data_IF_092385311254
#
_entry.id   IF_092385311254
#
_cell.length_a   1.000
_cell.length_b   1.000
_cell.length_c   1.000
_cell.angle_alpha   90.00
_cell.angle_beta   90.00
_cell.angle_gamma   90.00
#
_symmetry.space_group_name_H-M   'P 1'
#
loop_
_entity.id
_entity.type
_entity.pdbx_description
1 polymer ?
#
# COMPACT_ATOMS: atom_id res chain seq x y z
N UNK A 1 9.28 12.08 -14.32
CA UNK A 1 8.09 11.51 -12.47
C UNK A 1 8.60 10.75 -12.28
N UNK A 2 8.68 10.66 -10.68
CA UNK A 2 9.69 10.08 -9.82
C UNK A 2 8.74 8.39 -9.44
N UNK A 3 7.28 8.46 -9.75
CA UNK A 3 6.37 7.43 -9.54
C UNK A 3 5.67 7.17 -10.15
N UNK A 4 6.01 6.66 -11.63
CA UNK A 4 5.38 6.10 -12.70
C UNK A 4 4.21 6.45 -13.04
N UNK A 5 3.13 7.56 -12.53
CA UNK A 5 1.76 7.56 -13.59
C UNK A 5 2.45 8.66 -13.96
N UNK A 6 1.43 8.74 -15.54
CA UNK A 6 1.58 10.06 -16.46
C UNK A 6 1.18 11.19 -16.20
N UNK A 7 2.05 12.15 -16.63
CA UNK A 7 1.91 13.69 -16.18
C UNK A 7 0.89 14.78 -16.13
N UNK A 8 -0.01 14.08 -17.49
CA UNK A 8 -1.32 14.44 -17.04
C UNK A 8 -2.05 14.09 -16.27
N UNK A 9 -2.33 12.69 -16.12
CA UNK A 9 -2.94 12.36 -14.84
C UNK A 9 -2.36 12.51 -13.72
N UNK A 10 -1.62 13.23 -13.01
CA UNK A 10 -0.76 13.55 -11.93
C UNK A 10 -1.69 14.80 -12.21
N UNK A 11 -2.09 15.60 -12.87
CA UNK A 11 -2.43 16.95 -13.20
C UNK A 11 -4.04 16.79 -12.87
N UNK A 12 -4.26 16.31 -12.99
CA UNK A 12 -6.13 15.43 -12.52
C UNK A 12 -6.13 15.75 -11.06
N UNK A 13 -5.17 14.86 -10.68
CA UNK A 13 -5.28 14.68 -8.92
C UNK A 13 -5.26 16.01 -8.65
N UNK A 14 -3.94 16.62 -9.05
CA UNK A 14 -3.17 17.73 -8.26
C UNK A 14 -3.62 19.12 -8.36
N UNK A 15 -4.93 19.05 -9.46
CA UNK A 15 -5.51 20.02 -9.44
C UNK A 15 -7.22 19.96 -8.90
N UNK A 16 -7.26 19.08 -8.38
CA UNK A 16 -8.46 18.53 -7.76
C UNK A 16 -8.99 19.16 -6.31
N UNK A 17 -9.67 19.95 -6.61
CA UNK A 17 -10.51 20.49 -5.34
C UNK A 17 -10.82 19.72 -4.02
N UNK A 18 -11.19 18.63 -4.15
CA UNK A 18 -11.18 17.58 -3.08
C UNK A 18 -10.61 17.22 -2.08
N UNK A 19 -11.30 17.32 -0.91
CA UNK A 19 -10.25 16.91 0.24
C UNK A 19 -9.62 15.71 0.06
N UNK A 20 -8.52 16.22 1.29
CA UNK A 20 -7.41 14.89 1.11
C UNK A 20 -8.05 13.15 1.17
N UNK A 21 -8.90 12.67 2.00
CA UNK A 21 -9.54 11.62 1.92
C UNK A 21 -9.87 11.36 0.92
N UNK A 22 -10.36 12.06 0.07
CA UNK A 22 -10.94 11.94 -1.34
C UNK A 22 -10.11 11.38 -2.37
N UNK A 23 -8.83 12.34 -2.15
CA UNK A 23 -8.01 11.88 -3.58
C UNK A 23 -6.89 10.87 -2.82
N UNK A 24 -6.89 10.83 -1.56
CA UNK A 24 -6.21 9.61 -0.92
C UNK A 24 -6.94 7.71 -1.75
N UNK A 25 -8.10 8.01 -1.83
CA UNK A 25 -9.13 7.00 -2.39
C UNK A 25 -8.55 7.14 -3.86
N UNK A 26 -7.97 8.06 -4.61
CA UNK A 26 -8.53 7.94 -5.89
C UNK A 26 -7.45 7.11 -6.59
N UNK A 27 -7.54 6.48 -7.99
CA UNK A 27 -6.59 5.39 -8.71
C UNK A 27 -5.41 6.08 -8.70
N UNK A 28 -4.93 7.61 -9.56
CA UNK A 28 -3.62 7.83 -9.25
C UNK A 28 -2.93 8.00 -8.26
N UNK A 29 -3.46 8.15 -6.96
CA UNK A 29 -2.69 7.89 -5.75
C UNK A 29 -2.14 6.46 -5.63
N UNK A 30 -3.17 5.59 -5.52
CA UNK A 30 -3.23 4.19 -5.52
C UNK A 30 -2.16 3.88 -6.59
N UNK A 31 -2.00 4.08 -7.49
CA UNK A 31 -1.17 3.80 -8.25
C UNK A 31 0.32 4.22 -8.39
N UNK A 32 0.27 5.89 -7.80
CA UNK A 32 1.97 6.01 -7.54
C UNK A 32 2.20 5.48 -6.53
N UNK A 33 1.58 5.25 -5.34
CA UNK A 33 1.46 5.07 -4.07
C UNK A 33 1.23 3.50 -3.39
N UNK A 34 1.49 2.75 -3.79
CA UNK A 34 0.89 1.07 -4.06
C UNK A 34 1.99 0.74 -2.82
N UNK A 35 1.41 -0.42 -2.30
CA UNK A 35 1.96 -1.83 -1.19
C UNK A 35 3.37 -1.67 -1.56
N UNK A 36 4.65 -2.00 -2.94
CA UNK A 36 5.83 -1.81 -3.13
C UNK A 36 6.03 0.04 -2.19
N UNK A 37 5.59 1.05 -2.58
CA UNK A 37 6.07 2.50 -2.43
C UNK A 37 6.10 2.71 -0.95
N UNK A 38 5.00 1.85 -0.22
CA UNK A 38 4.83 1.80 1.16
C UNK A 38 6.05 1.26 2.05
N UNK A 39 6.41 -0.18 1.53
CA UNK A 39 7.44 -0.76 1.50
C UNK A 39 8.68 -0.35 1.43
N UNK A 40 8.84 0.51 0.69
CA UNK A 40 10.16 1.11 0.05
C UNK A 40 10.22 2.12 1.29
N UNK A 41 9.70 2.76 1.58
CA UNK A 41 9.46 4.26 2.06
C UNK A 41 9.47 3.58 4.15
N UNK A 42 9.45 2.49 4.09
CA UNK A 42 9.42 1.83 5.65
C UNK A 42 8.55 1.64 6.19
N UNK A 43 7.17 1.58 5.79
CA UNK A 43 5.92 1.22 5.74
C UNK A 43 6.21 -0.38 6.64
N UNK A 44 5.74 -0.59 7.65
CA UNK A 44 5.64 -2.00 9.00
C UNK A 44 4.49 -2.10 8.42
N UNK A 45 4.30 -4.06 7.78
CA UNK A 45 3.17 -4.45 7.22
C UNK A 45 2.77 -5.21 8.27
N UNK A 46 1.56 -4.74 8.78
CA UNK A 46 0.68 -5.25 9.51
C UNK A 46 0.57 -7.02 9.30
N UNK A 47 -0.40 -7.06 8.04
CA UNK A 47 -0.64 -8.29 7.66
C UNK A 47 0.46 -9.52 7.22
N UNK A 48 1.69 -8.96 6.99
CA UNK A 48 2.38 -9.86 6.80
C UNK A 48 3.06 -10.77 8.24
N UNK A 49 3.14 -9.50 9.66
CA UNK A 49 3.40 -9.68 10.59
C UNK A 49 2.94 -10.47 11.53
N UNK A 50 1.52 -10.66 11.16
CA UNK A 50 -0.01 -11.68 11.41
C UNK A 50 0.10 -12.38 10.67
N UNK A 51 0.38 -12.99 9.11
CA UNK A 51 0.51 -14.21 9.04
C UNK A 51 1.49 -15.15 9.28
N UNK A 52 2.79 -14.14 9.89
CA UNK A 52 3.91 -14.74 10.59
C UNK A 52 3.95 -15.40 11.86
N UNK A 53 3.17 -14.48 12.65
CA UNK A 53 2.86 -14.26 13.98
C UNK A 53 1.92 -16.24 14.04
N UNK A 54 1.28 -16.12 13.32
CA UNK A 54 0.22 -17.21 13.06
C UNK A 54 0.55 -18.51 12.67
N UNK A 55 1.91 -18.53 11.78
CA UNK A 55 2.43 -19.76 11.57
C UNK A 55 3.25 -20.24 12.73
N UNK A 56 3.92 -19.59 13.37
CA UNK A 56 5.12 -19.56 14.73
C UNK A 56 3.37 -20.32 15.93
N UNK A 57 2.53 -20.17 15.75
CA UNK A 57 1.34 -20.29 16.84
C UNK A 57 0.62 -22.13 16.12
N UNK A 58 0.42 -21.87 14.98
CA UNK A 58 -0.50 -22.79 14.54
C UNK A 58 0.50 -24.41 14.49
N UNK A 59 1.64 -24.37 14.75
CA UNK A 59 3.07 -25.34 14.48
C UNK A 59 2.31 -26.06 15.89
N UNK A 60 1.32 -26.86 15.38
CA UNK A 60 0.55 -28.22 16.95
C UNK A 60 1.10 -29.09 15.97
N UNK A 61 1.86 -29.91 16.86
CA UNK A 61 2.91 -31.44 16.70
C UNK A 61 2.25 -32.47 15.51
N UNK A 62 2.10 -32.50 14.33
CA UNK A 62 1.51 -33.88 13.54
C UNK A 62 2.54 -35.30 14.75
N UNK A 63 1.60 -35.84 15.41
CA UNK A 63 1.77 -37.09 16.12
C UNK A 63 1.87 -38.03 15.09
N UNK A 64 2.96 -38.18 14.94
CA UNK A 64 2.59 -40.33 14.42
C UNK A 64 2.54 -40.89 14.72
#
# INVERSE_FOLDING_TARGET
>A
MKLGVPEWRSWLLALSSKGWYHKANSPQAHEAMNMEWFAKVGLYDLHANYCLTLKGTAQYAKRT
#
